data_IF_018994650117
#
_entry.id   IF_018994650117
#
_cell.length_a   1.000
_cell.length_b   1.000
_cell.length_c   1.000
_cell.angle_alpha   90.00
_cell.angle_beta   90.00
_cell.angle_gamma   90.00
#
_symmetry.space_group_name_H-M   'P 1'
#
loop_
_entity.id
_entity.type
_entity.pdbx_description
1 polymer ?
#
# COMPACT_ATOMS: atom_id res chain seq x y z
N UNK A 1 -29.15 -12.02 -3.23
CA UNK A 1 -29.94 -12.84 -3.76
C UNK A 1 -30.25 -13.63 -3.08
N UNK A 2 -31.84 -14.77 -3.12
CA UNK A 2 -31.49 -15.83 -2.25
C UNK A 2 -31.22 -16.54 -3.73
N UNK A 3 -30.16 -17.54 -3.29
CA UNK A 3 -30.12 -18.72 -4.47
C UNK A 3 -31.30 -19.33 -4.70
N UNK A 4 -30.99 -19.98 -5.79
CA UNK A 4 -32.27 -21.35 -6.16
C UNK A 4 -31.63 -22.11 -5.48
N UNK A 5 -31.78 -22.92 -4.18
CA UNK A 5 -31.12 -23.95 -3.31
C UNK A 5 -31.35 -23.61 -1.97
N UNK A 6 -31.07 -24.81 -1.45
CA UNK A 6 -31.29 -24.85 0.29
C UNK A 6 -29.80 -24.57 0.61
N UNK A 7 -28.93 -23.56 0.68
CA UNK A 7 -28.00 -22.88 1.29
C UNK A 7 -28.15 -21.41 1.06
N UNK A 8 -27.67 -20.64 2.26
CA UNK A 8 -26.95 -19.27 2.20
C UNK A 8 -25.32 -19.10 2.41
N UNK A 9 -24.58 -17.93 1.85
CA UNK A 9 -23.61 -18.45 0.96
C UNK A 9 -23.13 -17.28 1.61
N UNK A 10 -22.18 -17.04 2.06
CA UNK A 10 -21.04 -15.79 2.38
C UNK A 10 -20.05 -15.72 1.82
N UNK A 11 -19.40 -13.91 1.58
CA UNK A 11 -18.10 -14.22 1.68
C UNK A 11 -17.87 -12.85 2.37
N UNK A 12 -17.25 -13.45 3.85
CA UNK A 12 -16.09 -12.20 4.46
C UNK A 12 -15.26 -11.56 3.86
N UNK A 13 -14.86 -10.04 3.95
CA UNK A 13 -13.79 -9.72 3.44
C UNK A 13 -12.93 -8.51 4.52
N UNK A 14 -11.83 -8.83 5.12
CA UNK A 14 -11.21 -7.59 6.00
C UNK A 14 -10.40 -7.00 4.72
N UNK A 15 -11.19 -5.92 4.26
CA UNK A 15 -10.30 -4.71 3.70
C UNK A 15 -9.86 -4.02 4.25
N UNK A 16 -8.25 -3.77 3.90
CA UNK A 16 -7.44 -2.74 4.61
C UNK A 16 -8.01 -1.33 3.48
N UNK A 17 -7.98 0.07 4.58
CA UNK A 17 -8.17 1.03 3.69
C UNK A 17 -7.05 1.11 2.60
N UNK A 18 -5.58 1.26 2.89
CA UNK A 18 -4.80 1.25 1.72
C UNK A 18 -5.43 0.27 0.37
N UNK A 19 -5.53 -0.20 0.46
CA UNK A 19 -6.23 -1.47 -0.81
C UNK A 19 -7.33 -0.62 -1.05
N UNK A 20 -7.97 -0.42 -0.41
CA UNK A 20 -9.63 -0.37 -0.93
C UNK A 20 -9.59 1.39 -1.41
N UNK A 21 -8.72 2.23 -1.24
CA UNK A 21 -8.33 3.83 -1.58
C UNK A 21 -7.68 3.70 -2.93
N UNK A 22 -6.79 2.56 -3.38
CA UNK A 22 -6.67 1.76 -4.66
C UNK A 22 -7.95 0.96 -5.37
N UNK A 23 -9.34 1.45 -5.11
CA UNK A 23 -10.30 1.22 -6.12
C UNK A 23 -10.64 2.36 -6.75
N UNK A 24 -10.58 2.21 -7.89
CA UNK A 24 -10.47 3.47 -8.88
C UNK A 24 -12.17 3.20 -10.14
N UNK A 25 -12.75 4.11 -10.49
CA UNK A 25 -13.66 3.81 -11.48
C UNK A 25 -13.11 5.39 -12.46
N UNK A 26 -13.35 4.87 -13.86
CA UNK A 26 -13.13 5.61 -14.78
C UNK A 26 -14.22 5.46 -15.78
N UNK A 27 -14.90 6.89 -16.53
CA UNK A 27 -16.23 7.01 -17.24
C UNK A 27 -15.59 6.67 -18.54
N UNK A 28 -15.62 5.62 -19.32
CA UNK A 28 -15.07 5.69 -20.75
C UNK A 28 -15.89 5.33 -21.61
N UNK A 29 -15.63 5.48 -23.02
CA UNK A 29 -16.50 4.97 -24.12
C UNK A 29 -16.15 4.38 -25.14
N UNK A 30 -17.18 3.61 -26.25
CA UNK A 30 -16.62 2.48 -27.11
C UNK A 30 -15.21 3.17 -27.81
N UNK A 31 -14.92 4.19 -27.53
CA UNK A 31 -13.80 4.61 -28.54
C UNK A 31 -12.38 3.91 -27.85
N UNK A 32 -12.42 3.19 -26.23
CA UNK A 32 -11.51 2.79 -25.57
C UNK A 32 -11.42 1.10 -26.09
N UNK A 33 -12.59 0.87 -27.03
CA UNK A 33 -12.74 -1.05 -27.11
C UNK A 33 -12.31 -1.38 -28.34
N UNK A 34 -10.91 -0.98 -28.35
CA UNK A 34 -9.98 -1.87 -29.57
C UNK A 34 -8.88 -2.45 -28.30
N UNK A 35 -7.81 -3.43 -29.25
CA UNK A 35 -7.28 -3.74 -28.41
C UNK A 35 -6.05 -2.74 -27.82
N UNK A 36 -5.56 -1.79 -29.21
CA UNK A 36 -4.53 -1.03 -28.55
C UNK A 36 -4.49 -0.21 -27.90
N UNK A 37 -5.34 0.29 -27.75
CA UNK A 37 -5.83 1.43 -26.72
C UNK A 37 -6.12 0.91 -25.40
N UNK A 38 -7.35 0.05 -25.31
CA UNK A 38 -7.69 -0.90 -23.95
C UNK A 38 -6.17 -1.26 -23.47
N UNK A 39 -5.41 -1.78 -24.09
CA UNK A 39 -3.81 -2.85 -23.57
C UNK A 39 -3.21 -1.14 -23.00
N UNK A 40 -2.88 -0.77 -23.34
CA UNK A 40 -2.25 1.27 -23.66
C UNK A 40 -3.37 2.07 -22.00
N UNK A 41 -4.65 1.87 -22.09
CA UNK A 41 -5.03 1.99 -20.93
C UNK A 41 -4.95 1.69 -19.73
N UNK A 42 -4.90 0.56 -19.61
CA UNK A 42 -5.02 -0.35 -18.46
C UNK A 42 -3.97 -0.65 -18.17
N UNK A 43 -2.30 -0.45 -19.06
CA UNK A 43 -1.00 -0.58 -18.36
C UNK A 43 -0.76 1.09 -18.09
N UNK A 44 -1.60 1.90 -18.44
CA UNK A 44 -1.20 3.56 -17.61
C UNK A 44 -1.80 3.69 -16.38
N UNK A 45 -3.20 2.89 -16.21
CA UNK A 45 -3.62 2.96 -15.11
C UNK A 45 -3.09 1.93 -14.14
N UNK A 46 -2.54 0.87 -14.06
CA UNK A 46 -2.01 -0.12 -13.51
C UNK A 46 -0.75 0.63 -12.79
N UNK A 47 -0.08 1.45 -13.97
CA UNK A 47 1.12 2.13 -13.51
C UNK A 47 0.81 3.28 -11.90
N UNK A 48 -0.39 3.83 -12.22
CA UNK A 48 -1.07 4.25 -10.78
C UNK A 48 -1.22 3.96 -10.31
N UNK A 49 -1.61 2.74 -9.98
CA UNK A 49 -1.71 1.77 -8.34
C UNK A 49 -0.28 2.28 -7.37
N UNK A 50 1.22 2.26 -8.30
CA UNK A 50 2.17 2.68 -7.28
C UNK A 50 2.36 1.41 -6.19
N UNK A 51 3.32 2.36 -5.52
CA UNK A 51 3.28 0.69 -4.37
C UNK A 51 2.62 1.01 -2.88
N UNK A 52 2.00 2.09 -3.37
CA UNK A 52 0.95 2.94 -1.86
C UNK A 52 0.55 1.23 -1.18
N UNK A 53 -0.40 0.51 -1.93
CA UNK A 53 -1.70 -0.31 -1.29
C UNK A 53 -0.24 -1.75 -0.95
N UNK A 54 0.92 -1.57 -0.98
CA UNK A 54 1.74 -2.74 -0.60
C UNK A 54 1.39 -3.97 -1.42
N UNK A 55 2.02 -3.84 -2.80
CA UNK A 55 2.54 -4.96 -3.93
C UNK A 55 3.50 -6.68 -2.91
N UNK A 56 3.06 -6.99 -3.80
CA UNK A 56 2.33 -7.91 -4.94
C UNK A 56 1.20 -7.34 -4.84
N UNK A 57 0.62 -7.30 -5.74
CA UNK A 57 -0.89 -7.27 -5.51
C UNK A 57 -1.72 -8.74 -6.88
N UNK A 58 -3.14 -8.74 -6.35
CA UNK A 58 -4.01 -9.23 -6.76
C UNK A 58 -4.67 -8.07 -7.44
N UNK A 59 -4.33 -7.95 -8.96
CA UNK A 59 -5.11 -6.64 -9.75
C UNK A 59 -6.44 -7.29 -10.51
N UNK A 60 -7.21 -6.71 -10.18
CA UNK A 60 -8.72 -6.62 -10.69
C UNK A 60 -8.61 -5.58 -11.76
N UNK A 61 -9.24 -5.68 -13.09
CA UNK A 61 -9.82 -5.29 -13.96
C UNK A 61 -11.54 -5.30 -14.16
N UNK A 62 -12.39 -4.35 -14.53
CA UNK A 62 -13.82 -4.84 -14.76
C UNK A 62 -13.83 -3.86 -15.80
N UNK A 63 -14.53 -4.38 -17.17
CA UNK A 63 -14.75 -3.78 -18.64
C UNK A 63 -16.21 -3.51 -18.51
N UNK A 64 -17.10 -2.59 -18.98
CA UNK A 64 -18.23 -2.37 -18.73
C UNK A 64 -18.93 -2.75 -17.26
N UNK A 65 -20.46 -2.91 -17.35
CA UNK A 65 -21.42 -2.61 -16.60
C UNK A 65 -22.23 -2.11 -16.78
N UNK A 66 -23.68 -2.68 -15.76
CA UNK A 66 -24.99 -1.71 -16.03
C UNK A 66 -25.30 -0.54 -15.85
N UNK A 67 -24.35 -0.80 -14.21
CA UNK A 67 -24.38 1.19 -13.64
C UNK A 67 -22.89 1.13 -13.33
N UNK A 68 -22.18 1.87 -12.52
CA UNK A 68 -20.91 2.46 -11.60
C UNK A 68 -20.76 1.44 -10.73
N UNK A 69 -21.91 1.65 -9.61
CA UNK A 69 -21.94 0.75 -8.47
C UNK A 69 -21.95 -0.86 -8.91
N UNK A 70 -22.26 -1.43 -9.47
CA UNK A 70 -22.15 -2.77 -10.40
C UNK A 70 -20.46 -2.72 -10.62
N UNK A 71 -20.44 -1.79 -11.52
CA UNK A 71 -18.50 -2.64 -11.80
C UNK A 71 -17.80 -2.16 -11.28
N UNK A 72 -18.13 -1.63 -10.06
CA UNK A 72 -16.76 -1.15 -8.83
C UNK A 72 -17.25 -2.45 -7.98
N UNK A 73 -18.71 -3.10 -7.28
CA UNK A 73 -18.69 -4.24 -6.71
C UNK A 73 -18.25 -5.32 -7.09
N UNK A 74 -18.07 -5.75 -8.80
CA UNK A 74 -17.72 -6.69 -9.50
C UNK A 74 -15.78 -6.75 -9.75
N UNK A 75 -15.60 -5.35 -9.79
CA UNK A 75 -14.13 -5.72 -9.12
C UNK A 75 -13.89 -5.85 -7.57
N UNK A 76 -14.54 -5.66 -6.74
CA UNK A 76 -14.24 -5.79 -5.68
C UNK A 76 -14.12 -7.04 -5.49
N UNK A 77 -15.30 -8.06 -6.25
CA UNK A 77 -15.45 -9.25 -5.81
C UNK A 77 -14.23 -10.04 -6.93
N UNK A 78 -13.89 -9.38 -8.36
CA UNK A 78 -12.62 -10.21 -8.88
C UNK A 78 -11.52 -10.24 -8.39
N UNK A 79 -11.21 -9.08 -7.47
CA UNK A 79 -9.90 -9.08 -6.61
C UNK A 79 -9.66 -9.70 -5.55
N UNK A 80 -10.66 -10.18 -5.27
CA UNK A 80 -11.15 -11.79 -4.15
C UNK A 80 -11.22 -12.63 -4.64
N UNK A 81 -11.09 -12.70 -6.01
CA UNK A 81 -11.08 -14.20 -6.89
C UNK A 81 -12.17 -15.04 -6.79
N UNK A 82 -13.32 -14.29 -6.28
CA UNK A 82 -14.91 -14.57 -6.37
C UNK A 82 -15.49 -15.03 -7.67
N UNK A 83 -14.94 -14.67 -8.93
CA UNK A 83 -15.11 -14.77 -10.21
C UNK A 83 -14.30 -15.68 -11.10
N UNK A 84 -13.48 -16.31 -10.27
CA UNK A 84 -12.50 -17.11 -10.95
C UNK A 84 -13.21 -18.56 -12.05
N UNK A 85 -14.38 -18.89 -11.60
CA UNK A 85 -15.28 -19.92 -12.33
C UNK A 85 -15.97 -18.97 -13.55
N UNK A 86 -15.78 -17.81 -13.79
CA UNK A 86 -16.62 -17.70 -14.76
C UNK A 86 -16.55 -18.38 -15.94
N UNK A 87 -17.52 -18.17 -17.11
CA UNK A 87 -16.98 -18.54 -18.38
C UNK A 87 -16.11 -17.85 -18.93
N UNK A 88 -15.33 -18.36 -19.85
CA UNK A 88 -14.11 -17.45 -20.53
C UNK A 88 -14.29 -16.52 -21.77
N UNK A 89 -15.40 -16.99 -22.34
CA UNK A 89 -16.12 -16.19 -23.39
C UNK A 89 -17.54 -15.81 -23.21
N UNK A 90 -17.79 -14.84 -23.78
CA UNK A 90 -19.15 -13.89 -23.86
C UNK A 90 -20.04 -14.81 -24.82
N UNK A 91 -21.54 -14.49 -24.64
CA UNK A 91 -22.13 -15.05 -25.69
C UNK A 91 -23.66 -13.69 -25.41
N UNK A 92 -24.32 -14.37 -27.18
CA UNK A 92 -25.48 -13.16 -27.12
C UNK A 92 -26.24 -12.88 -26.18
N UNK A 93 -26.38 -13.24 -25.19
CA UNK A 93 -27.17 -12.73 -23.76
C UNK A 93 -26.39 -12.00 -22.94
N UNK A 94 -25.30 -11.94 -23.41
CA UNK A 94 -24.55 -10.58 -22.98
C UNK A 94 -24.10 -11.28 -21.30
N UNK A 95 -23.66 -12.22 -21.23
CA UNK A 95 -23.15 -12.97 -19.94
C UNK A 95 -21.38 -12.12 -19.37
N UNK A 96 -21.66 -12.35 -18.30
CA UNK A 96 -20.50 -11.58 -17.49
C UNK A 96 -19.02 -12.89 -18.08
N UNK A 97 -17.82 -12.76 -18.30
CA UNK A 97 -16.98 -13.47 -18.54
C UNK A 97 -15.46 -13.08 -18.24
N UNK A 98 -14.60 -14.22 -18.01
CA UNK A 98 -12.69 -13.60 -17.74
C UNK A 98 -12.31 -13.83 -18.93
N UNK A 99 -11.41 -12.52 -19.09
CA UNK A 99 -10.96 -12.47 -20.09
C UNK A 99 -9.70 -12.63 -19.66
N UNK A 100 -8.90 -14.53 -20.08
CA UNK A 100 -7.69 -14.89 -20.07
C UNK A 100 -6.73 -14.78 -20.85
N UNK A 101 -6.63 -14.17 -21.91
CA UNK A 101 -5.77 -12.95 -23.14
C UNK A 101 -5.38 -11.96 -21.79
N UNK A 102 -6.63 -11.13 -22.16
CA UNK A 102 -5.72 -9.94 -21.36
C UNK A 102 -5.10 -10.29 -20.10
N UNK A 103 -5.71 -10.75 -18.91
CA UNK A 103 -4.66 -11.44 -17.92
C UNK A 103 -3.84 -11.31 -18.26
N UNK A 104 -3.18 -12.31 -18.88
CA UNK A 104 -1.82 -12.92 -19.03
C UNK A 104 -0.89 -11.67 -19.79
N UNK A 105 -1.70 -10.52 -20.99
CA UNK A 105 -0.96 -9.93 -21.30
C UNK A 105 -0.68 -8.56 -20.32
N UNK A 106 -2.20 -8.52 -19.15
CA UNK A 106 -1.80 -7.87 -18.46
C UNK A 106 -0.45 -8.40 -16.76
N UNK A 107 -0.94 -9.16 -16.89
CA UNK A 107 0.45 -9.80 -15.79
C UNK A 107 1.94 -9.51 -16.62
N UNK A 108 1.90 -9.88 -17.69
CA UNK A 108 3.28 -9.58 -17.99
C UNK A 108 3.88 -7.92 -18.18
N UNK A 109 2.67 -7.20 -18.23
CA UNK A 109 2.90 -5.63 -18.50
C UNK A 109 3.46 -5.31 -16.89
N UNK A 110 2.62 -6.03 -15.90
CA UNK A 110 3.03 -5.75 -14.72
C UNK A 110 4.26 -6.00 -14.26
N UNK A 111 5.15 -6.88 -14.44
CA UNK A 111 5.93 -7.67 -14.71
C UNK A 111 7.54 -6.97 -15.33
N UNK A 112 7.02 -6.06 -16.34
CA UNK A 112 7.55 -5.00 -16.84
C UNK A 112 8.17 -3.56 -16.82
N UNK A 113 6.66 -3.23 -15.73
CA UNK A 113 6.85 -1.82 -15.42
C UNK A 113 7.84 -1.44 -14.31
N UNK A 114 8.37 -2.49 -13.59
CA UNK A 114 9.99 -2.27 -13.14
C UNK A 114 9.62 -1.46 -11.66
N UNK A 115 8.52 -1.48 -11.02
CA UNK A 115 7.78 -0.88 -9.60
C UNK A 115 7.97 -2.46 -8.61
N UNK A 116 8.06 -3.20 -8.97
CA UNK A 116 7.61 -4.61 -8.53
C UNK A 116 8.33 -4.98 -7.23
N UNK A 117 7.46 -5.34 -6.47
CA UNK A 117 7.85 -5.69 -4.74
C UNK A 117 8.22 -4.62 -4.02
N UNK A 118 7.56 -3.59 -4.09
CA UNK A 118 7.46 -2.22 -3.45
C UNK A 118 9.06 -1.56 -3.48
N UNK A 119 9.94 -1.84 -3.80
CA UNK A 119 11.25 -1.31 -3.91
C UNK A 119 11.89 -1.61 -5.42
N UNK A 120 10.96 -1.93 -6.47
CA UNK A 120 11.94 -2.07 -7.41
C UNK A 120 11.86 -3.48 -8.09
N UNK A 121 11.45 -4.05 -9.21
CA UNK A 121 11.34 -5.28 -9.62
C UNK A 121 10.44 -5.57 -10.08
N UNK A 122 10.11 -7.41 -10.47
CA UNK A 122 9.65 -7.60 -11.44
C UNK A 122 7.75 -8.20 -10.62
N UNK A 123 8.16 -8.07 -9.01
CA UNK A 123 6.76 -8.97 -8.79
C UNK A 123 5.89 -7.48 -8.23
N UNK A 124 5.42 -6.82 -9.03
CA UNK A 124 4.23 -5.70 -8.99
C UNK A 124 2.77 -6.25 -8.70
N UNK A 125 2.36 -7.43 -9.45
CA UNK A 125 0.95 -8.41 -9.45
C UNK A 125 1.80 -9.77 -8.90
N UNK A 126 0.72 -10.11 -8.03
CA UNK A 126 0.84 -11.68 -7.96
C UNK A 126 0.03 -12.35 -9.26
N UNK A 127 -0.96 -11.97 -9.28
CA UNK A 127 -2.11 -12.31 -10.81
C UNK A 127 -2.59 -11.38 -11.17
N UNK A 128 -3.54 -10.91 -11.98
CA UNK A 128 -4.40 -10.27 -12.60
C UNK A 128 -5.77 -10.79 -12.62
N UNK A 129 -6.57 -10.28 -12.89
CA UNK A 129 -7.90 -11.14 -12.77
C UNK A 129 -9.04 -9.70 -14.21
N UNK A 130 -9.44 -10.10 -15.28
CA UNK A 130 -10.46 -9.08 -15.95
C UNK A 130 -11.66 -9.86 -16.06
N UNK A 131 -12.55 -9.08 -15.83
CA UNK A 131 -14.01 -9.20 -16.21
C UNK A 131 -14.78 -8.24 -17.32
N UNK A 132 -15.19 -8.59 -18.26
CA UNK A 132 -15.67 -8.17 -19.44
C UNK A 132 -17.12 -7.98 -19.04
N UNK A 133 -18.04 -7.07 -18.47
CA UNK A 133 -19.31 -7.22 -18.75
C UNK A 133 -19.93 -6.33 -19.91
N UNK A 134 -21.42 -6.98 -20.06
CA UNK A 134 -22.56 -5.91 -20.45
C UNK A 134 -22.37 -4.53 -20.57
N UNK A 135 -22.85 -4.04 -21.15
CA UNK A 135 -23.15 -2.25 -20.89
C UNK A 135 -23.96 -1.73 -21.79
N UNK A 136 -24.41 -0.69 -21.27
CA UNK A 136 -25.47 -0.15 -22.41
C UNK A 136 -24.63 0.65 -23.68
N UNK A 137 -25.26 1.17 -24.56
CA UNK A 137 -24.56 1.65 -26.10
C UNK A 137 -23.75 2.96 -25.59
N UNK A 138 -24.07 3.72 -24.55
CA UNK A 138 -23.98 5.24 -24.32
C UNK A 138 -22.46 5.09 -23.67
N UNK A 139 -22.33 4.22 -22.89
CA UNK A 139 -21.55 3.97 -21.75
C UNK A 139 -20.28 2.81 -21.45
N UNK A 140 -19.21 3.27 -21.06
CA UNK A 140 -18.22 2.03 -20.96
C UNK A 140 -17.54 2.22 -19.87
N UNK A 141 -18.25 2.17 -18.32
CA UNK A 141 -17.36 2.16 -16.91
C UNK A 141 -16.39 1.03 -16.71
N UNK A 142 -15.37 0.85 -16.54
CA UNK A 142 -14.14 0.29 -16.05
C UNK A 142 -13.48 0.77 -14.77
N UNK A 143 -13.30 -0.17 -13.76
CA UNK A 143 -13.21 0.04 -12.68
C UNK A 143 -11.87 -1.11 -12.47
N UNK A 144 -10.81 -0.33 -11.42
CA UNK A 144 -9.69 -1.32 -11.15
C UNK A 144 -9.76 -1.65 -9.65
N UNK A 145 -9.00 -2.57 -9.09
CA UNK A 145 -8.90 -2.82 -7.68
C UNK A 145 -7.94 -3.71 -7.44
N UNK A 146 -7.75 -3.66 -5.96
CA UNK A 146 -6.31 -4.69 -5.97
C UNK A 146 -6.62 -5.40 -4.48
N UNK A 147 -6.24 -6.61 -4.16
CA UNK A 147 -5.58 -7.36 -3.14
C UNK A 147 -4.58 -7.06 -2.70
N UNK A 148 -4.19 -6.67 -1.47
CA UNK A 148 -2.90 -6.08 -1.22
C UNK A 148 -2.08 -7.23 -0.20
N UNK A 149 -0.88 -7.26 0.32
CA UNK A 149 -0.31 -8.21 0.52
C UNK A 149 -1.10 -8.84 2.12
N UNK A 150 -1.79 -7.69 2.77
CA UNK A 150 -2.60 -8.42 3.52
C UNK A 150 -4.46 -8.87 2.34
N UNK A 151 -4.41 -9.88 1.97
CA UNK A 151 -5.50 -10.73 1.33
C UNK A 151 -5.62 -11.65 2.41
N UNK A 152 -7.59 -11.25 2.13
CA UNK A 152 -8.03 -11.25 3.63
C UNK A 152 -9.57 -11.64 3.52
N UNK A 153 -9.92 -12.76 2.48
CA UNK A 153 -11.68 -13.00 2.52
C UNK A 153 -11.33 -14.82 2.67
N UNK A 154 -12.61 -14.81 3.40
CA UNK A 154 -12.80 -16.34 3.79
C UNK A 154 -14.52 -16.89 2.62
N UNK A 155 -14.81 -17.55 2.41
CA UNK A 155 -16.02 -17.70 1.96
C UNK A 155 -16.72 -18.85 2.66
N UNK A 156 -17.89 -19.15 3.20
CA UNK A 156 -18.54 -19.57 4.28
C UNK A 156 -20.38 -20.01 3.65
N UNK A 157 -20.46 -21.15 3.74
CA UNK A 157 -22.01 -21.17 3.42
C UNK A 157 -22.78 -21.64 5.09
N UNK A 158 -24.14 -21.78 5.00
CA UNK A 158 -24.62 -22.52 5.85
C UNK A 158 -25.92 -23.68 4.69
N UNK A 159 -25.97 -25.00 5.02
CA UNK A 159 -26.98 -25.21 4.59
C UNK A 159 -27.40 -26.56 5.36
N UNK A 160 -28.13 -27.65 4.98
CA UNK A 160 -28.96 -28.71 6.24
C UNK A 160 -28.01 -29.73 7.12
N UNK A 161 -26.48 -29.90 6.51
CA UNK A 161 -25.40 -30.15 7.21
C UNK A 161 -24.64 -29.93 8.13
N UNK A 162 -24.89 -28.11 7.56
CA UNK A 162 -24.36 -27.23 9.23
C UNK A 162 -23.84 -26.11 8.57
N UNK A 163 -22.73 -25.62 9.27
CA UNK A 163 -21.78 -24.73 8.93
C UNK A 163 -20.69 -24.97 8.63
N UNK A 164 -20.09 -24.21 7.19
CA UNK A 164 -19.23 -24.46 6.55
C UNK A 164 -18.00 -23.26 6.08
N UNK A 165 -16.73 -23.29 6.69
CA UNK A 165 -16.13 -22.36 6.51
C UNK A 165 -14.72 -22.82 5.76
N UNK A 166 -14.35 -21.78 4.57
CA UNK A 166 -13.28 -22.12 3.77
C UNK A 166 -12.04 -22.21 5.08
N UNK A 167 -11.57 -23.39 4.40
CA UNK A 167 -9.70 -23.43 5.19
C UNK A 167 -8.53 -23.05 4.89
N UNK A 168 -8.28 -22.26 5.45
CA UNK A 168 -7.12 -21.85 5.42
C UNK A 168 -5.56 -22.17 5.41
N UNK A 169 -4.50 -21.60 5.25
CA UNK A 169 -3.36 -22.46 5.35
C UNK A 169 -3.12 -22.09 6.85
N UNK A 170 -2.78 -22.90 7.97
CA UNK A 170 -1.89 -22.77 8.90
C UNK A 170 -0.47 -23.58 8.91
N UNK A 171 -0.10 -23.81 8.35
CA UNK A 171 1.85 -23.63 8.73
C UNK A 171 2.42 -22.97 7.18
N UNK A 172 2.11 -21.62 7.19
CA UNK A 172 2.93 -20.65 5.88
C UNK A 172 3.97 -21.03 6.08
N UNK A 173 5.13 -21.53 7.02
CA UNK A 173 6.09 -21.72 6.90
C UNK A 173 6.66 -22.52 5.55
N UNK A 174 5.82 -23.14 5.53
CA UNK A 174 6.13 -24.34 4.52
C UNK A 174 6.41 -23.90 2.87
N UNK A 175 5.98 -22.85 2.88
CA UNK A 175 6.47 -21.90 0.92
C UNK A 175 7.57 -20.84 1.71
N UNK A 176 8.41 -20.97 2.47
CA UNK A 176 9.29 -20.09 2.60
C UNK A 176 10.78 -21.13 3.15
N UNK A 177 11.36 -21.33 1.78
CA UNK A 177 12.69 -22.32 1.50
C UNK A 177 13.62 -21.84 3.14
N UNK A 178 13.90 -22.98 3.92
CA UNK A 178 14.71 -22.71 5.18
C UNK A 178 16.00 -21.71 4.95
N UNK A 179 16.69 -22.00 3.64
CA UNK A 179 18.04 -21.00 3.46
C UNK A 179 17.04 -19.57 3.69
N UNK A 180 16.17 -19.15 2.82
CA UNK A 180 15.43 -17.74 3.00
C UNK A 180 14.57 -17.14 4.21
N UNK A 181 14.94 -18.13 4.92
CA UNK A 181 14.16 -17.50 6.51
C UNK A 181 14.74 -17.16 7.30
N UNK A 182 16.67 -17.41 7.26
CA UNK A 182 17.51 -16.53 8.28
C UNK A 182 18.10 -15.64 6.84
N UNK A 183 17.94 -15.47 5.77
CA UNK A 183 18.66 -14.77 4.71
C UNK A 183 18.72 -12.72 5.40
N UNK A 184 20.23 -12.97 5.80
CA UNK A 184 20.70 -11.22 7.09
C UNK A 184 20.11 -10.69 5.76
N UNK A 185 20.30 -9.20 6.43
CA UNK A 185 19.52 -7.99 5.60
C UNK A 185 21.08 -7.38 4.63
N UNK A 186 21.76 -7.93 4.16
CA UNK A 186 22.74 -7.65 3.35
C UNK A 186 23.45 -6.42 3.68
N UNK A 187 23.84 -5.66 3.05
CA UNK A 187 24.78 -4.97 3.40
C UNK A 187 23.74 -3.51 3.44
N UNK A 188 23.89 -3.12 5.31
CA UNK A 188 22.94 -1.92 5.45
C UNK A 188 23.39 -0.75 6.01
N UNK A 189 23.06 0.30 6.31
CA UNK A 189 24.11 1.31 7.07
C UNK A 189 23.61 1.62 8.12
N UNK A 190 23.62 1.54 9.24
CA UNK A 190 22.95 1.81 10.91
C UNK A 190 23.11 3.31 11.06
N UNK A 191 21.49 3.83 11.63
CA UNK A 191 21.44 5.00 11.52
C UNK A 191 21.42 5.26 13.31
N UNK A 192 21.57 5.89 14.15
CA UNK A 192 21.54 6.24 15.20
C UNK A 192 20.19 7.26 15.44
N UNK A 193 19.43 7.70 15.78
CA UNK A 193 18.19 8.07 15.52
C UNK A 193 17.86 9.08 17.56
N UNK A 194 18.89 8.99 18.10
CA UNK A 194 19.20 9.46 19.21
C UNK A 194 20.20 10.22 19.36
N UNK A 195 20.24 10.98 18.08
CA UNK A 195 21.37 12.22 18.16
C UNK A 195 20.17 14.06 17.64
N UNK A 196 20.75 14.87 17.93
CA UNK A 196 20.14 15.99 17.26
C UNK A 196 19.64 15.69 15.97
N UNK A 197 18.83 16.21 15.42
CA UNK A 197 18.15 16.34 14.03
C UNK A 197 18.96 16.32 12.72
N UNK A 198 19.96 17.53 12.99
CA UNK A 198 21.07 18.19 12.18
C UNK A 198 22.18 16.92 11.97
N UNK A 199 22.43 16.29 13.00
CA UNK A 199 23.52 15.01 12.77
C UNK A 199 22.73 14.38 12.18
N UNK A 200 21.77 13.37 12.34
CA UNK A 200 21.51 12.49 11.59
C UNK A 200 20.73 12.75 10.09
N UNK A 201 20.35 14.36 10.30
CA UNK A 201 20.36 14.76 8.50
C UNK A 201 21.84 14.56 7.85
N UNK A 202 22.61 15.21 8.57
CA UNK A 202 24.00 15.44 7.91
C UNK A 202 24.85 13.59 7.50
N UNK A 203 24.25 12.79 8.26
CA UNK A 203 24.38 11.14 8.41
C UNK A 203 23.76 10.41 6.91
N UNK A 204 22.47 11.03 6.85
CA UNK A 204 21.66 10.57 5.48
C UNK A 204 22.08 11.39 4.35
N UNK A 205 22.43 12.89 4.25
CA UNK A 205 22.88 12.89 3.28
C UNK A 205 23.89 12.51 2.34
N UNK A 206 24.71 11.78 3.19
CA UNK A 206 26.02 10.91 2.99
C UNK A 206 25.49 9.50 1.69
N UNK A 207 24.18 9.31 1.50
CA UNK A 207 23.90 7.97 1.06
C UNK A 207 22.54 8.43 0.16
N UNK A 208 23.04 7.70 -1.09
CA UNK A 208 21.90 8.35 -2.36
C UNK A 208 20.40 7.23 -1.79
N UNK A 209 19.44 8.09 -2.78
CA UNK A 209 18.23 7.11 -2.42
C UNK A 209 18.68 5.64 -2.81
N UNK A 210 17.80 4.87 -2.79
CA UNK A 210 17.71 3.20 -2.87
C UNK A 210 18.25 2.50 -1.81
N UNK A 211 19.00 3.64 -1.08
CA UNK A 211 20.42 2.87 0.26
C UNK A 211 19.09 2.46 1.66
N UNK A 212 20.08 0.91 2.09
CA UNK A 212 19.19 0.25 3.01
C UNK A 212 19.73 0.81 3.95
N UNK A 213 18.78 0.96 4.98
CA UNK A 213 18.49 1.52 6.68
C UNK A 213 18.30 0.57 7.93
N UNK A 214 19.05 0.55 8.68
CA UNK A 214 18.68 -0.30 9.95
C UNK A 214 19.26 1.29 10.98
N UNK A 215 17.48 1.44 11.79
CA UNK A 215 17.13 2.71 12.01
C UNK A 215 17.15 1.95 14.13
N UNK A 216 17.70 2.75 14.59
CA UNK A 216 18.17 2.59 15.97
C UNK A 216 17.59 3.85 16.56
N UNK A 217 16.78 3.75 17.47
CA UNK A 217 16.24 5.65 18.53
C UNK A 217 14.79 5.55 18.80
N UNK A 218 14.54 6.77 19.12
CA UNK A 218 13.21 7.34 18.80
C UNK A 218 12.77 7.74 17.85
N UNK A 219 11.28 7.33 17.89
CA UNK A 219 10.64 7.79 16.49
C UNK A 219 8.87 8.61 17.08
N UNK A 220 8.93 9.14 16.85
CA UNK A 220 7.56 9.98 16.29
C UNK A 220 6.32 9.42 15.79
N UNK A 221 5.26 8.13 16.09
CA UNK A 221 4.22 7.98 15.32
C UNK A 221 2.81 9.21 15.08
N UNK A 222 2.86 9.54 14.16
CA UNK A 222 1.06 10.11 13.97
C UNK A 222 0.70 9.95 12.35
N UNK A 223 -0.46 10.27 11.89
CA UNK A 223 -0.68 9.78 10.84
C UNK A 223 -1.91 11.17 10.38
N UNK A 224 -3.27 10.38 9.83
CA UNK A 224 -3.80 12.18 8.87
C UNK A 224 -4.42 12.45 10.18
N UNK A 225 -5.37 12.24 11.08
CA UNK A 225 -6.18 12.91 12.28
C UNK A 225 -4.92 13.80 12.77
N UNK A 226 -3.76 13.21 13.19
CA UNK A 226 -2.59 13.77 14.35
C UNK A 226 -1.84 15.09 13.27
N UNK A 227 -1.55 14.79 11.94
CA UNK A 227 -1.49 16.04 11.05
C UNK A 227 -2.60 17.11 10.78
N UNK A 228 -3.34 16.73 10.64
CA UNK A 228 -4.59 17.68 10.66
C UNK A 228 -4.61 18.58 12.14
N UNK A 229 -4.65 17.76 12.77
CA UNK A 229 -4.21 18.49 14.62
C UNK A 229 -3.13 19.59 14.38
N UNK A 230 -2.05 19.12 14.36
CA UNK A 230 -1.03 19.93 14.00
C UNK A 230 -0.98 21.03 12.74
N UNK A 231 -2.04 20.78 11.97
CA UNK A 231 -1.72 22.35 10.98
C UNK A 231 -2.65 22.62 11.72
N UNK A 232 -4.16 22.41 12.20
CA UNK A 232 -4.75 23.38 12.80
C UNK A 232 -4.03 24.37 14.25
N UNK A 233 -3.22 23.80 14.92
CA UNK A 233 -2.37 24.25 15.56
C UNK A 233 -1.43 25.13 14.72
N UNK A 234 -0.68 25.45 13.81
CA UNK A 234 -0.17 26.43 12.82
C UNK A 234 -1.13 27.23 12.47
N UNK A 235 -2.19 27.33 12.09
CA UNK A 235 -3.36 27.66 11.52
C UNK A 235 -4.04 28.63 12.89
N UNK A 236 -3.64 28.28 13.80
CA UNK A 236 -4.07 28.77 15.86
C UNK A 236 -2.35 30.03 15.47
N UNK A 237 -1.95 30.07 15.00
CA UNK A 237 -0.70 31.08 15.04
C UNK A 237 -0.08 29.89 16.33
N UNK A 238 -0.04 28.91 16.66
CA UNK A 238 0.80 28.15 17.49
C UNK A 238 2.05 27.72 16.76
N UNK A 239 3.02 26.84 17.61
CA UNK A 239 4.17 26.45 16.74
C UNK A 239 3.83 24.66 16.52
N UNK A 240 4.75 24.13 15.74
CA UNK A 240 4.99 22.73 16.08
C UNK A 240 5.54 22.08 17.38
N UNK A 241 4.90 20.67 17.79
CA UNK A 241 5.53 20.74 18.92
C UNK A 241 6.82 20.09 18.87
N UNK A 242 7.66 20.58 19.35
CA UNK A 242 9.09 19.97 19.70
C UNK A 242 9.66 18.42 19.38
N UNK A 243 8.52 17.73 20.16
CA UNK A 243 8.69 16.21 18.97
C UNK A 243 8.79 16.09 17.76
N UNK A 244 7.72 16.85 17.14
CA UNK A 244 7.64 16.68 15.93
C UNK A 244 9.16 17.16 14.97
N UNK A 245 10.04 17.75 15.69
CA UNK A 245 11.13 18.51 15.46
C UNK A 245 12.06 17.79 15.38
N UNK A 246 11.77 17.20 16.50
CA UNK A 246 13.34 16.57 17.36
C UNK A 246 13.66 14.85 16.78
N UNK A 247 12.65 14.17 16.21
CA UNK A 247 12.54 13.11 16.11
C UNK A 247 11.81 13.07 14.50
N UNK A 248 12.16 11.61 13.84
CA UNK A 248 11.40 11.35 12.99
C UNK A 248 10.47 11.05 12.92
N UNK A 249 9.09 11.12 11.75
CA UNK A 249 7.74 11.18 12.12
C UNK A 249 7.48 9.67 11.36
N UNK A 250 6.89 8.89 11.63
CA UNK A 250 6.09 7.87 11.33
C UNK A 250 4.71 7.87 10.81
N UNK A 251 4.37 7.42 9.94
CA UNK A 251 3.15 7.24 9.17
C UNK A 251 2.83 6.26 9.78
N UNK A 252 2.05 5.80 11.11
CA UNK A 252 1.30 4.63 11.43
C UNK A 252 0.36 4.45 12.19
N UNK A 253 -0.39 3.93 13.00
CA UNK A 253 -1.54 3.39 13.74
C UNK A 253 -1.45 2.10 14.14
N UNK A 254 -1.23 2.03 15.70
CA UNK A 254 -1.20 0.63 16.06
C UNK A 254 -2.27 -0.30 16.06
N UNK A 255 -2.25 -1.06 15.91
CA UNK A 255 -2.82 -2.37 16.30
C UNK A 255 -3.25 -2.55 18.28
N UNK A 256 -3.83 -3.09 18.53
CA UNK A 256 -3.91 -3.49 20.02
C UNK A 256 -2.83 -3.97 20.22
N UNK A 257 -2.31 -4.05 21.81
CA UNK A 257 -1.39 -4.37 22.01
C UNK A 257 -1.52 -5.95 22.80
N UNK A 258 -1.28 -7.01 22.71
CA UNK A 258 -1.49 -8.03 23.45
C UNK A 258 -0.82 -8.07 24.83
N UNK A 259 -1.37 -9.33 25.58
CA UNK A 259 -0.87 -9.40 26.92
C UNK A 259 0.69 -9.93 26.79
N UNK A 260 1.49 -9.04 27.00
CA UNK A 260 3.24 -9.55 27.56
C UNK A 260 3.92 -9.01 26.25
N UNK A 261 3.13 -8.60 25.25
CA UNK A 261 4.12 -7.83 23.64
C UNK A 261 4.49 -6.23 24.50
N UNK A 262 5.36 -6.08 23.75
CA UNK A 262 6.13 -4.46 23.56
C UNK A 262 4.60 -3.57 23.01
N UNK A 263 4.18 -4.34 21.71
CA UNK A 263 3.53 -3.17 21.21
C UNK A 263 2.87 -4.33 20.16
N UNK A 264 1.45 -4.31 19.79
CA UNK A 264 0.20 -4.62 18.69
C UNK A 264 1.62 -4.38 17.32
N UNK A 265 0.59 -5.47 16.47
CA UNK A 265 0.91 -5.17 15.16
C UNK A 265 1.16 -3.21 14.32
N UNK A 266 2.14 -3.01 14.14
CA UNK A 266 2.72 -2.04 13.49
C UNK A 266 3.22 -1.57 12.36
N UNK A 267 2.73 -1.28 10.97
CA UNK A 267 3.16 -1.40 10.16
C UNK A 267 2.73 0.31 9.78
N UNK A 268 3.50 0.20 8.19
CA UNK A 268 3.81 1.79 7.44
C UNK A 268 2.19 2.08 6.93
N UNK A 269 1.32 3.47 6.98
CA UNK A 269 0.69 3.48 6.59
C UNK A 269 0.83 4.73 5.12
N UNK A 270 0.50 4.78 4.13
CA UNK A 270 0.80 5.16 2.72
C UNK A 270 0.55 7.10 2.98
N UNK A 271 1.96 6.95 2.19
CA UNK A 271 2.96 8.02 2.94
C UNK A 271 2.09 9.51 2.36
N UNK A 272 1.39 9.63 0.88
CA UNK A 272 1.17 10.32 0.08
C UNK A 272 -0.20 10.75 0.57
N UNK A 273 -0.93 10.16 1.64
CA UNK A 273 -2.04 11.13 2.14
C UNK A 273 -1.69 12.00 3.10
N UNK A 274 -0.16 12.12 3.00
CA UNK A 274 0.20 13.91 4.13
C UNK A 274 1.03 14.34 3.50
N UNK A 275 0.88 14.20 2.16
CA UNK A 275 2.07 14.95 0.85
C UNK A 275 1.30 16.56 1.32
N UNK A 276 0.36 17.13 1.43
CA UNK A 276 0.11 18.39 1.91
C UNK A 276 0.65 19.04 2.59
N UNK A 277 1.31 18.49 3.94
CA UNK A 277 1.31 18.72 5.38
C UNK A 277 3.11 19.30 4.93
N UNK A 278 4.07 18.79 4.57
CA UNK A 278 5.30 18.63 4.15
C UNK A 278 6.14 20.12 4.08
N UNK A 279 5.69 20.19 3.02
CA UNK A 279 6.49 21.92 2.53
C UNK A 279 5.85 22.94 4.09
N UNK A 280 4.67 22.64 4.56
CA UNK A 280 4.42 23.61 6.02
C UNK A 280 5.02 22.61 7.07
N UNK A 281 5.54 21.86 7.24
CA UNK A 281 6.29 21.10 8.88
C UNK A 281 7.18 21.51 8.26
N UNK A 282 8.26 21.30 7.33
CA UNK A 282 9.74 21.78 7.10
C UNK A 282 9.78 22.95 6.92
N UNK A 283 8.96 23.91 6.73
CA UNK A 283 9.17 25.40 6.77
C UNK A 283 9.23 25.67 8.40
N UNK A 284 8.95 25.15 8.86
CA UNK A 284 8.43 25.27 10.55
C UNK A 284 9.72 24.35 11.37
N UNK A 285 10.16 23.69 10.58
CA UNK A 285 11.32 23.08 11.18
C UNK A 285 11.25 21.45 11.59
N UNK A 286 10.08 20.94 11.06
CA UNK A 286 9.22 19.33 11.94
C UNK A 286 9.32 18.60 10.51
N UNK A 287 8.68 17.48 10.95
CA UNK A 287 8.60 16.52 9.66
C UNK A 287 10.01 16.98 8.73
N UNK A 288 11.47 16.98 9.14
CA UNK A 288 12.40 17.08 8.47
C UNK A 288 13.02 15.54 7.92
N UNK A 289 12.78 14.44 8.88
CA UNK A 289 13.06 12.65 8.15
C UNK A 289 11.25 12.57 8.46
N UNK A 290 10.91 11.37 7.39
CA UNK A 290 9.33 11.07 7.18
C UNK A 290 9.87 9.63 7.20
N UNK A 291 8.79 8.63 7.80
CA UNK A 291 8.85 6.93 7.61
C UNK A 291 7.61 6.79 7.50
N UNK A 292 7.36 6.04 6.34
CA UNK A 292 6.07 5.49 5.94
C UNK A 292 6.15 4.29 4.52
N UNK A 293 4.96 4.09 4.03
CA UNK A 293 5.51 3.30 2.60
C UNK A 293 4.41 3.65 1.37
N UNK A 294 4.94 3.72 0.16
CA UNK A 294 4.21 3.99 -1.24
C UNK A 294 5.26 5.12 -1.73
N UNK A 295 5.05 5.47 -2.76
CA UNK A 295 5.62 6.48 -3.43
C UNK A 295 4.75 7.49 -3.24
N UNK A 296 5.42 8.82 -3.06
CA UNK A 296 4.92 9.90 -3.15
C UNK A 296 4.65 11.01 -4.27
N UNK A 297 4.45 12.68 -3.99
CA UNK A 297 4.30 13.40 -4.95
C UNK A 297 5.54 14.46 -5.17
N UNK A 298 5.60 14.84 -6.29
CA UNK A 298 6.62 15.74 -6.52
C UNK A 298 6.74 16.62 -4.91
N UNK A 299 5.72 17.32 -5.15
CA UNK A 299 5.61 18.34 -3.46
C UNK A 299 6.40 17.92 -2.67
N UNK A 300 6.84 16.42 -2.39
CA UNK A 300 7.50 16.10 -0.97
C UNK A 300 8.80 16.08 -1.14
N UNK A 301 9.57 15.69 -3.32
CA UNK A 301 10.51 15.95 -3.40
C UNK A 301 11.22 17.16 -3.42
N UNK A 302 10.16 18.39 -3.59
CA UNK A 302 10.76 19.81 -4.22
C UNK A 302 10.65 20.27 -2.38
N UNK A 303 9.65 19.89 -1.68
CA UNK A 303 10.00 20.29 -0.06
C UNK A 303 11.59 19.71 0.52
N UNK A 304 11.75 18.47 0.46
CA UNK A 304 12.68 17.83 0.84
C UNK A 304 13.93 18.44 0.52
N UNK A 305 14.26 18.70 -0.69
CA UNK A 305 15.34 19.60 -1.64
C UNK A 305 15.45 20.93 -0.96
N UNK A 306 14.46 21.47 -0.95
CA UNK A 306 14.04 23.01 0.14
C UNK A 306 14.45 23.02 1.20
N UNK A 307 14.46 22.12 2.23
CA UNK A 307 14.43 21.94 3.43
C UNK A 307 15.62 21.84 4.07
N UNK A 308 16.16 20.43 2.95
CA UNK A 308 17.18 19.59 3.36
C UNK A 308 16.25 18.20 4.25
N UNK A 309 14.97 17.86 4.02
CA UNK A 309 14.38 16.72 4.44
C UNK A 309 14.61 15.24 3.71
N UNK A 310 14.25 14.27 4.53
CA UNK A 310 14.10 12.92 4.14
C UNK A 310 13.09 12.09 3.88
N UNK A 311 12.62 11.53 2.84
CA UNK A 311 11.28 10.42 3.35
C UNK A 311 12.14 9.26 2.79
N UNK A 312 12.01 8.34 4.27
CA UNK A 312 12.66 7.22 4.49
C UNK A 312 10.94 5.77 4.22
N UNK A 313 11.39 5.03 3.37
CA UNK A 313 9.94 4.17 2.93
C UNK A 313 10.65 2.93 3.70
N UNK A 314 9.65 2.53 4.65
CA UNK A 314 9.41 1.26 5.31
C UNK A 314 8.52 0.39 4.47
N UNK A 315 8.79 -1.31 4.96
CA UNK A 315 8.32 -2.16 3.76
C UNK A 315 6.68 -2.47 4.51
N UNK A 316 5.50 -1.94 3.62
CA UNK A 316 4.27 -1.97 3.45
C UNK A 316 3.88 -3.57 3.94
N UNK A 317 3.19 -3.91 4.87
CA UNK A 317 2.49 -5.50 5.05
C UNK A 317 2.90 -6.37 6.31
N UNK A 318 4.66 -6.10 6.86
CA UNK A 318 4.94 -7.28 7.26
C UNK A 318 4.52 -6.59 9.06
N UNK A 319 3.82 -5.95 9.42
CA UNK A 319 3.58 -5.55 11.01
C UNK A 319 3.40 -6.20 11.99
N UNK A 320 3.21 -7.22 11.99
CA UNK A 320 3.73 -8.31 13.25
C UNK A 320 5.08 -8.87 13.15
N UNK A 321 5.93 -8.73 12.17
CA UNK A 321 7.43 -8.76 12.12
C UNK A 321 8.17 -7.62 12.53
N UNK A 322 7.74 -6.09 12.07
CA UNK A 322 8.11 -5.08 13.06
C UNK A 322 8.08 -4.83 14.13
N UNK A 323 6.42 -5.31 14.86
CA UNK A 323 6.15 -5.20 16.29
C UNK A 323 6.91 -6.29 17.27
N UNK A 324 7.07 -7.16 17.01
CA UNK A 324 7.94 -8.51 17.67
C UNK A 324 9.29 -7.79 17.17
N UNK A 325 10.12 -8.00 16.37
CA UNK A 325 11.59 -7.67 16.30
C UNK A 325 12.36 -6.36 16.64
N UNK A 326 11.30 -5.40 16.34
CA UNK A 326 11.78 -4.06 15.65
C UNK A 326 11.11 -3.18 17.02
N UNK A 327 10.13 -2.96 17.56
CA UNK A 327 9.38 -2.23 18.13
C UNK A 327 9.50 -2.85 19.71
N UNK A 328 10.33 -2.13 20.68
CA UNK A 328 10.39 -2.07 21.75
C UNK A 328 9.71 -1.41 23.34
N UNK A 329 8.77 -0.09 22.61
CA UNK A 329 8.47 0.63 23.15
C UNK A 329 6.78 1.27 22.40
N UNK A 330 5.81 1.40 22.93
CA UNK A 330 5.32 2.45 22.99
C UNK A 330 4.17 3.37 24.20
N UNK A 331 4.52 4.65 23.69
CA UNK A 331 3.66 5.47 24.67
C UNK A 331 3.04 6.27 24.02
N UNK A 332 1.47 6.79 24.03
CA UNK A 332 0.55 7.57 23.91
C UNK A 332 1.41 9.23 24.84
N UNK A 333 1.41 10.31 23.29
CA UNK A 333 2.12 11.72 23.83
C UNK A 333 1.08 12.37 23.85
N UNK A 334 0.09 12.31 23.13
CA UNK A 334 -1.01 13.67 22.79
C UNK A 334 -2.24 12.80 21.91
N UNK A 335 -3.15 13.67 22.31
CA UNK A 335 -4.48 13.20 21.74
C UNK A 335 -5.05 11.67 21.76
N UNK A 336 -4.97 10.99 23.18
CA UNK A 336 -5.59 9.81 23.27
C UNK A 336 -6.73 9.18 23.27
N UNK A 337 -7.77 10.67 23.00
CA UNK A 337 -9.03 10.33 22.40
C UNK A 337 -9.28 9.95 20.68
N UNK A 338 -7.97 10.05 19.81
CA UNK A 338 -8.35 9.60 18.83
C UNK A 338 -7.93 8.03 18.53
N UNK A 339 -7.77 7.66 19.52
CA UNK A 339 -7.20 6.29 19.55
C UNK A 339 -5.88 5.54 18.62
N UNK A 340 -5.55 5.15 17.97
CA UNK A 340 -4.94 4.48 17.15
C UNK A 340 -4.27 5.41 16.19
N UNK A 341 -5.11 6.81 16.21
CA UNK A 341 -4.81 8.09 15.44
C UNK A 341 -3.98 9.25 16.25
N UNK A 342 -4.00 8.83 17.24
CA UNK A 342 -2.85 9.51 18.26
C UNK A 342 -1.86 9.50 18.11
N UNK A 343 -0.70 10.59 18.77
CA UNK A 343 0.18 10.56 18.68
C UNK A 343 1.22 9.87 19.28
N UNK A 344 1.81 9.01 18.97
CA UNK A 344 2.24 8.10 20.08
C UNK A 344 4.82 8.52 20.06
N UNK A 345 4.96 7.71 20.90
CA UNK A 345 6.79 7.98 21.14
C UNK A 345 7.22 6.30 21.16
N UNK A 346 7.70 5.90 19.77
CA UNK A 346 8.66 4.39 20.22
C UNK A 346 9.55 4.05 20.02
N UNK A 347 9.78 3.40 20.56
CA UNK A 347 11.68 2.82 20.56
C UNK A 347 11.80 1.83 19.77
N UNK A 348 12.69 2.02 18.77
CA UNK A 348 13.27 0.68 17.90
C UNK A 348 14.57 0.58 17.62
N UNK A 349 14.67 -0.47 17.79
CA UNK A 349 15.75 -1.03 17.08
C UNK A 349 16.06 -1.98 15.97
N UNK A 350 16.72 -1.90 14.89
CA UNK A 350 17.18 -2.83 13.85
C UNK A 350 16.39 -2.26 12.90
N UNK A 351 15.20 -1.25 12.87
CA UNK A 351 13.95 -0.89 12.17
C UNK A 351 14.31 -0.67 10.57
N UNK A 352 13.79 -1.45 9.68
CA UNK A 352 14.07 -1.56 7.97
C UNK A 352 13.77 -0.19 7.87
N UNK A 353 14.49 0.53 7.02
CA UNK A 353 14.00 1.28 5.58
C UNK A 353 15.04 1.36 5.23
N UNK A 354 14.36 2.27 3.40
CA UNK A 354 14.90 2.82 2.56
C UNK A 354 15.20 4.41 2.11
N UNK A 355 16.30 5.11 1.75
CA UNK A 355 16.26 6.23 1.32
C UNK A 355 15.13 6.13 0.38
N UNK A 356 14.01 6.93 -0.27
CA UNK A 356 13.27 7.12 -0.93
C UNK A 356 13.10 8.83 -1.96
N UNK A 357 13.13 9.48 -1.17
CA UNK A 357 13.50 10.93 -1.66
C UNK A 357 14.79 11.61 -0.39
N UNK A 358 16.03 11.88 -0.73
CA UNK A 358 16.75 12.45 -0.26
C UNK A 358 16.69 14.12 -0.57
N UNK A 359 17.40 14.73 0.46
CA UNK A 359 18.03 16.34 0.20
C UNK A 359 18.25 17.11 -0.93
N UNK A 360 18.51 16.30 -1.97
CA UNK A 360 19.01 16.94 -3.25
C UNK A 360 17.85 16.73 -4.36
N UNK A 361 16.85 16.50 -4.09
CA UNK A 361 15.59 16.06 -5.16
C UNK A 361 15.43 14.62 -6.21
N UNK A 362 16.26 13.98 -5.27
CA UNK A 362 16.20 12.67 -6.35
C UNK A 362 15.16 11.76 -5.19
N UNK A 363 14.66 11.02 -6.30
CA UNK A 363 13.17 10.18 -5.91
C UNK A 363 13.89 8.84 -6.04
N UNK A 364 13.41 8.01 -5.76
CA UNK A 364 13.78 6.67 -6.10
C UNK A 364 12.58 6.08 -7.17
N UNK A 365 11.56 5.99 -6.54
CA UNK A 365 10.60 5.83 -8.18
C UNK A 365 10.65 6.90 -9.23
N UNK A 366 11.28 7.61 -9.56
CA UNK A 366 11.58 8.88 -10.55
C UNK A 366 12.76 7.56 -11.51
N UNK A 367 13.81 6.96 -10.67
CA UNK A 367 14.99 6.64 -11.36
C UNK A 367 14.26 5.32 -11.76
N UNK A 368 13.87 4.52 -11.43
CA UNK A 368 13.39 2.87 -12.01
C UNK A 368 13.17 3.01 -13.36
N UNK A 369 13.59 2.30 -13.73
CA UNK A 369 13.71 1.90 -15.40
C UNK A 369 12.75 0.64 -15.74
N UNK A 370 11.51 0.67 -16.88
CA UNK A 370 11.27 -0.65 -17.27
C UNK A 370 11.72 -1.53 -17.16
N UNK A 371 11.24 -2.58 -16.60
CA UNK A 371 12.39 -4.53 -16.94
C UNK A 371 12.43 -4.95 -18.98
N UNK A 372 13.09 -4.33 -19.47
CA UNK A 372 13.51 -4.65 -20.58
C UNK A 372 14.13 -6.32 -20.25
N UNK A 373 13.15 -7.22 -21.08
CA UNK A 373 13.45 -8.45 -20.78
C UNK A 373 14.41 -8.59 -22.49
N UNK A 374 15.72 -8.36 -22.46
CA UNK A 374 16.24 -8.46 -23.61
C UNK A 374 15.96 -10.17 -23.87
N UNK A 375 15.10 -10.08 -25.26
CA UNK A 375 14.57 -11.56 -25.44
C UNK A 375 15.65 -12.95 -26.40
#
# INVERSE_FOLDING_TARGET
MAGHGDEYKFLFIAKGGGSQNKTYLYQETKALLNPATLEAFLIDKMKSLGTAACPPYHIAFVIGGTSADQTVKTVKLASTKYYDELPTQGNEGGQAFRDLELEAKMLKAAQEIGLGAQFGGKYLAHDVRIIRLPRHGASCPVAMAVSCSADRNIKAKINREGIWVEKMEDNPGKYIPEHLRKAGEGKVVRINLDQPMADILKELTKHPVATRLSLNGTIIVGRDIAHAKLKERLDAGEDLPQYIKDHPIYYAGPAKTPKGYASGSMGPTTAGRMDSYVDLFQSKGGSLIMLAKGNRSQQVTDACKKYGGFYLGSIGGPAAVLAQENIKSIECLEYPELGMEAIWKIRVEDFPAFILVDDKGNDFFKQLKPICHLG
#
